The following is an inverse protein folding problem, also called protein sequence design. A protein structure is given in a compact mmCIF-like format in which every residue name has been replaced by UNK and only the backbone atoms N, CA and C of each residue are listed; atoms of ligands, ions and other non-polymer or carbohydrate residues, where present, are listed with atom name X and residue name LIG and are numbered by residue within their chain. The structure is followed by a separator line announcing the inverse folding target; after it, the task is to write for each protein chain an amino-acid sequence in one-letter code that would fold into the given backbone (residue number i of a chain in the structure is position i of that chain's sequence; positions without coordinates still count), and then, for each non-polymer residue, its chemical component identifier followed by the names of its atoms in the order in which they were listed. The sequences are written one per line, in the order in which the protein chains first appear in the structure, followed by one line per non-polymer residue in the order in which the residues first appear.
data_IF_123066497360
#
_entry.id   IF_123066497360
#
_cell.length_a   1.000
_cell.length_b   1.000
_cell.length_c   1.000
_cell.angle_alpha   90.00
_cell.angle_beta   90.00
_cell.angle_gamma   90.00
#
_symmetry.space_group_name_H-M   'P 1'
#
loop_
_entity.id
_entity.type
_entity.pdbx_description
1 polymer ?
#
# COMPACT_ATOMS: atom_id res chain seq x y z
N UNK A 1 -13.15 -0.26 -18.10
CA UNK A 1 -13.25 -1.76 -16.95
C UNK A 1 -11.88 -1.04 -15.97
N UNK A 2 -12.17 -1.42 -14.79
CA UNK A 2 -11.29 -0.69 -13.84
C UNK A 2 -10.26 -1.50 -13.57
N UNK A 3 -8.90 -0.50 -13.85
CA UNK A 3 -7.45 -0.76 -13.50
C UNK A 3 -7.41 -1.93 -12.33
N UNK A 4 -6.65 -2.90 -12.37
CA UNK A 4 -5.90 -3.81 -11.07
C UNK A 4 -5.16 -3.69 -11.22
N UNK A 5 -4.27 -3.48 -10.19
CA UNK A 5 -2.70 -3.92 -9.72
C UNK A 5 -2.52 -5.31 -9.02
N UNK A 6 -1.51 -5.91 -9.22
CA UNK A 6 -0.48 -7.02 -8.62
C UNK A 6 0.28 -6.69 -8.36
N UNK A 7 0.60 -7.26 -7.10
CA UNK A 7 1.87 -7.11 -6.65
C UNK A 7 2.41 -8.21 -5.82
N UNK A 8 3.40 -8.52 -6.00
CA UNK A 8 4.02 -10.06 -5.15
C UNK A 8 4.70 -8.93 -3.84
N UNK A 9 4.48 -10.15 -2.37
CA UNK A 9 4.35 -9.51 -1.54
C UNK A 9 5.39 -10.79 -0.45
N UNK A 10 5.94 -10.41 0.25
CA UNK A 10 6.55 -11.25 1.07
C UNK A 10 5.67 -12.17 1.92
N UNK A 11 5.90 -13.49 2.50
CA UNK A 11 4.84 -14.45 3.39
C UNK A 11 5.16 -13.62 5.02
N UNK A 12 5.79 -13.02 5.48
CA UNK A 12 5.90 -12.01 6.31
C UNK A 12 4.96 -10.79 6.56
N UNK A 13 4.62 -10.47 4.95
CA UNK A 13 3.58 -9.30 4.89
C UNK A 13 2.01 -10.02 5.00
N UNK A 14 2.45 -10.68 4.60
CA UNK A 14 0.65 -11.51 4.01
C UNK A 14 0.42 -12.06 5.30
N UNK A 15 1.08 -12.48 6.47
CA UNK A 15 0.93 -12.66 7.61
C UNK A 15 0.55 -11.36 8.29
N UNK A 16 1.26 -10.52 8.20
CA UNK A 16 0.65 -9.34 9.16
C UNK A 16 -0.43 -8.44 8.28
N UNK A 17 -1.08 -8.64 6.99
CA UNK A 17 -2.12 -8.57 6.60
C UNK A 17 -3.17 -8.99 7.62
N UNK A 18 -3.19 -10.70 7.64
CA UNK A 18 -4.25 -11.52 8.12
C UNK A 18 -4.10 -11.38 9.60
N UNK A 19 -3.38 -11.45 10.23
CA UNK A 19 -2.83 -11.13 11.85
C UNK A 19 -2.67 -9.54 12.45
N UNK A 20 -2.48 -9.00 11.87
CA UNK A 20 -2.59 -7.51 12.36
C UNK A 20 -3.26 -6.32 12.17
N UNK A 21 -4.72 -6.88 10.80
CA UNK A 21 -5.21 -6.06 10.17
C UNK A 21 -4.61 -4.61 9.15
N UNK A 22 -3.05 -4.91 9.51
CA UNK A 22 -2.44 -4.06 7.94
C UNK A 22 -3.33 -3.48 7.09
N UNK A 23 -2.84 -2.09 6.94
CA UNK A 23 -3.69 -1.34 5.63
C UNK A 23 -2.89 -0.57 4.60
N UNK A 24 -1.43 -0.71 4.91
CA UNK A 24 -0.28 -0.54 4.11
C UNK A 24 -0.01 -1.22 2.63
N UNK A 25 -0.30 -0.39 1.61
CA UNK A 25 0.65 -0.67 0.42
C UNK A 25 1.43 -0.03 -0.28
N UNK A 26 2.27 -0.74 -1.02
CA UNK A 26 3.27 0.24 -1.76
C UNK A 26 4.41 -1.12 -2.40
N UNK A 27 5.23 -0.77 -3.02
CA UNK A 27 6.32 -1.26 -4.03
C UNK A 27 5.91 -1.80 -5.40
N UNK A 28 6.64 -2.38 -6.03
CA UNK A 28 6.49 -2.74 -7.79
C UNK A 28 5.23 -3.63 -7.21
N UNK A 29 5.17 -3.39 -8.61
CA UNK A 29 3.20 -3.55 -9.24
C UNK A 29 3.23 -4.04 -10.48
N UNK A 30 2.43 -4.56 -11.89
CA UNK A 30 2.22 -5.15 -12.35
C UNK A 30 0.79 -4.65 -12.78
N UNK A 31 0.11 -4.17 -14.09
CA UNK A 31 -1.06 -4.83 -14.53
C UNK A 31 -1.66 -5.63 -14.28
N UNK A 32 -2.81 -6.02 -13.49
CA UNK A 32 -3.00 -7.61 -12.75
C UNK A 32 -3.61 -7.61 -14.76
N UNK A 33 -4.24 -7.36 -15.65
CA UNK A 33 -4.74 -8.07 -16.81
C UNK A 33 -3.24 -8.06 -17.48
N UNK A 34 -2.45 -7.96 -17.33
CA UNK A 34 -1.32 -8.57 -17.88
C UNK A 34 -0.70 -9.83 -17.79
N UNK A 35 -1.16 -9.95 -16.55
CA UNK A 35 -0.91 -11.54 -15.95
C UNK A 35 -2.00 -12.90 -15.62
N UNK A 36 -3.01 -11.98 -16.75
CA UNK A 36 -3.75 -12.95 -16.48
C UNK A 36 -3.57 -14.51 -16.84
N UNK A 37 -4.27 -15.03 -16.60
CA UNK A 37 -3.74 -16.93 -16.58
C UNK A 37 -2.78 -17.48 -16.11
N UNK A 38 -1.43 -16.63 -15.77
CA UNK A 38 -0.24 -16.40 -15.45
C UNK A 38 -0.25 -17.25 -14.18
N UNK A 39 -0.26 -18.68 -13.75
CA UNK A 39 -0.38 -19.30 -12.44
C UNK A 39 1.03 -20.06 -12.05
N UNK A 40 1.92 -20.13 -12.71
CA UNK A 40 3.39 -20.55 -12.80
C UNK A 40 4.15 -19.85 -11.90
N UNK A 41 4.98 -20.10 -10.44
CA UNK A 41 5.61 -19.47 -9.51
C UNK A 41 6.57 -18.68 -10.34
N UNK A 42 7.21 -19.39 -10.84
CA UNK A 42 8.23 -18.79 -11.74
C UNK A 42 8.10 -17.84 -12.76
N UNK A 43 7.16 -17.89 -13.16
CA UNK A 43 6.84 -17.20 -14.25
C UNK A 43 6.38 -15.98 -13.37
N UNK A 44 5.20 -15.68 -12.71
CA UNK A 44 4.98 -14.53 -11.45
C UNK A 44 6.01 -13.72 -10.57
N UNK A 45 7.30 -14.84 -10.40
CA UNK A 45 8.32 -13.83 -10.13
C UNK A 45 9.07 -13.18 -11.14
N UNK A 46 9.29 -13.34 -12.05
CA UNK A 46 10.31 -13.19 -13.18
C UNK A 46 9.03 -11.89 -13.77
N UNK A 47 7.84 -11.88 -13.81
CA UNK A 47 6.66 -11.00 -14.33
C UNK A 47 7.08 -9.98 -13.27
N UNK A 48 7.21 -10.19 -12.02
CA UNK A 48 7.10 -8.78 -10.89
C UNK A 48 8.30 -8.74 -10.61
N UNK A 49 9.65 -9.20 -11.53
CA UNK A 49 10.78 -8.78 -11.20
C UNK A 49 11.22 -8.89 -9.38
N UNK A 50 11.11 -9.97 -8.82
CA UNK A 50 10.95 -10.58 -7.21
C UNK A 50 12.37 -10.62 -7.44
N UNK A 51 13.09 -10.09 -6.33
CA UNK A 51 14.18 -10.28 -5.55
C UNK A 51 14.29 -11.85 -5.15
N UNK A 52 14.86 -12.41 -5.60
CA UNK A 52 15.73 -14.09 -5.22
C UNK A 52 15.69 -14.18 -3.88
N UNK A 53 16.17 -13.30 -3.48
CA UNK A 53 16.23 -13.48 -1.84
C UNK A 53 15.34 -13.69 -1.19
N UNK A 54 14.16 -13.04 -1.68
CA UNK A 54 12.65 -12.90 -0.46
C UNK A 54 11.94 -14.00 -1.38
N UNK A 55 12.12 -14.70 -3.11
CA UNK A 55 11.30 -15.23 -3.61
C UNK A 55 11.64 -16.50 -4.09
N UNK A 56 11.24 -17.79 -4.30
CA UNK A 56 12.01 -18.55 -5.13
C UNK A 56 11.10 -19.90 -5.63
N UNK A 57 11.32 -20.26 -6.64
CA UNK A 57 10.41 -20.34 -7.69
C UNK A 57 9.74 -22.20 -6.71
N UNK A 58 10.71 -22.70 -6.10
CA UNK A 58 10.29 -23.82 -5.43
C UNK A 58 9.15 -23.65 -3.95
N UNK A 59 8.91 -22.22 -3.74
CA UNK A 59 8.40 -21.99 -2.37
C UNK A 59 6.77 -21.55 -3.27
N UNK A 60 5.87 -21.11 -2.10
CA UNK A 60 4.71 -20.33 -2.44
C UNK A 60 5.34 -18.94 -2.47
N UNK A 61 3.96 -18.20 -3.33
CA UNK A 61 4.42 -16.74 -3.57
C UNK A 61 3.03 -16.03 -3.47
N UNK A 62 3.03 -15.11 -2.52
CA UNK A 62 2.23 -14.37 -2.07
C UNK A 62 2.01 -13.08 -3.16
N UNK A 63 0.29 -12.83 -3.73
CA UNK A 63 -0.05 -12.26 -4.69
C UNK A 63 -1.05 -11.18 -4.18
N UNK A 64 -0.94 -9.83 -3.98
CA UNK A 64 -2.29 -9.31 -3.88
C UNK A 64 -2.38 -8.38 -5.30
N UNK A 65 -4.21 -8.74 -5.27
CA UNK A 65 -4.57 -8.18 -6.64
C UNK A 65 -5.58 -6.63 -5.82
N UNK A 66 -5.22 -5.71 -6.32
CA UNK A 66 -6.03 -4.48 -5.45
C UNK A 66 -6.43 -3.69 -6.58
N UNK A 67 -7.42 -3.72 -6.87
CA UNK A 67 -8.62 -2.66 -7.10
C UNK A 67 -7.56 -0.80 -7.42
N UNK A 68 -7.33 -0.44 -8.44
CA UNK A 68 -7.33 0.81 -8.52
C UNK A 68 -8.03 1.77 -7.85
N UNK A 69 -7.62 2.74 -6.45
CA UNK A 69 -8.46 3.23 -5.80
C UNK A 69 -8.64 4.60 -6.47
N UNK A 70 -9.47 5.84 -5.95
CA UNK A 70 -9.04 7.18 -6.97
C UNK A 70 -7.22 7.84 -5.80
N UNK A 71 -7.32 7.15 -4.78
CA UNK A 71 -5.94 7.73 -4.50
C UNK A 71 -4.97 7.36 -4.49
N UNK A 72 -4.97 5.83 -5.45
CA UNK A 72 -3.61 5.25 -5.32
C UNK A 72 -2.89 6.17 -6.44
N UNK A 73 -1.37 6.72 -5.76
CA UNK A 73 -0.71 6.94 -6.85
C UNK A 73 0.28 6.10 -7.63
N UNK A 74 0.42 5.86 -9.00
CA UNK A 74 1.30 4.80 -8.99
C UNK A 74 2.28 5.80 -10.67
N UNK A 75 3.34 4.97 -10.34
CA UNK A 75 4.18 5.63 -11.37
C UNK A 75 5.06 4.57 -11.84
N UNK A 76 5.83 4.78 -13.32
CA UNK A 76 6.24 4.06 -14.04
C UNK A 76 8.17 3.35 -13.12
N UNK A 77 8.23 2.10 -12.94
CA UNK A 77 9.72 1.64 -11.80
C UNK A 77 10.63 2.30 -11.97
N UNK A 78 10.81 2.42 -13.82
CA UNK A 78 11.68 3.42 -14.47
C UNK A 78 11.17 4.76 -14.81
N UNK A 79 11.19 6.19 -14.58
CA UNK A 79 11.53 7.02 -14.83
C UNK A 79 12.62 7.07 -16.04
N UNK A 80 12.31 7.95 -16.97
CA UNK A 80 13.53 8.55 -17.45
C UNK A 80 14.13 9.18 -16.63
N UNK A 81 15.59 9.26 -17.07
CA UNK A 81 17.14 10.23 -16.03
C UNK A 81 16.89 11.52 -16.61
N UNK A 82 15.89 11.75 -15.13
CA UNK A 82 16.09 13.04 -15.21
C UNK A 82 17.45 13.89 -14.59
N UNK A 83 17.92 14.66 -13.87
CA UNK A 83 18.50 15.31 -12.84
C UNK A 83 17.62 14.81 -11.94
N UNK A 84 16.59 15.34 -11.67
CA UNK A 84 15.39 15.35 -10.60
C UNK A 84 15.30 14.06 -9.89
N UNK A 85 15.62 12.66 -11.07
CA UNK A 85 15.03 11.46 -10.96
C UNK A 85 16.30 10.94 -10.66
N UNK A 86 17.34 10.96 -10.52
CA UNK A 86 18.80 10.36 -10.19
C UNK A 86 18.58 9.52 -9.70
N UNK A 87 18.37 10.00 -7.97
CA UNK A 87 18.19 9.69 -6.77
C UNK A 87 16.78 8.44 -7.00
N UNK A 88 15.75 8.42 -8.10
CA UNK A 88 14.81 7.48 -8.12
C UNK A 88 15.00 6.16 -9.38
N UNK A 89 16.27 6.17 -9.93
CA UNK A 89 16.67 5.67 -11.30
C UNK A 89 17.37 4.49 -11.04
N UNK A 90 18.09 4.19 -10.07
CA UNK A 90 18.37 3.07 -9.67
C UNK A 90 18.15 2.12 -8.83
N UNK A 91 17.47 1.15 -9.86
CA UNK A 91 16.66 -0.78 -9.64
C UNK A 91 17.59 -1.58 -8.72
N UNK A 92 16.85 -1.75 -8.26
CA UNK A 92 17.73 -2.90 -7.35
C UNK A 92 17.99 -4.36 -7.98
N UNK A 93 17.64 -4.41 -8.70
CA UNK A 93 17.72 -5.97 -9.43
C UNK A 93 18.75 -5.57 -10.90
N UNK A 94 19.54 -5.31 -11.21
CA UNK A 94 20.11 -4.98 -12.64
C UNK A 94 19.92 -6.77 -13.13
N UNK A 95 20.00 -6.82 -14.33
CA UNK A 95 19.45 -5.91 -15.41
C UNK A 95 18.06 -5.98 -15.59
N UNK A 96 17.60 -4.35 -14.39
CA UNK A 96 16.10 -4.58 -14.63
C UNK A 96 16.03 -3.39 -15.29
N UNK A 97 14.75 -3.34 -16.50
CA UNK A 97 15.00 -2.49 -17.62
C UNK A 97 13.40 -1.95 -17.23
N UNK A 98 12.61 -1.95 -16.64
CA UNK A 98 11.42 -1.51 -16.55
C UNK A 98 9.95 -2.25 -16.78
N UNK A 99 10.58 -3.18 -17.12
CA UNK A 99 9.15 -4.60 -17.73
C UNK A 99 9.64 -5.89 -17.40
N UNK A 100 8.70 -6.59 -16.99
CA UNK A 100 8.34 -8.09 -16.44
C UNK A 100 8.30 -9.30 -17.73
N UNK A 101 9.18 -9.88 -17.52
CA UNK A 101 9.07 -10.93 -18.73
C UNK A 101 8.77 -12.64 -18.20
N UNK A 102 7.99 -13.18 -18.23
CA UNK A 102 7.90 -14.99 -18.17
C UNK A 102 9.01 -15.37 -18.54
N UNK A 103 9.30 -16.40 -18.03
CA UNK A 103 10.61 -17.44 -18.17
C UNK A 103 10.71 -17.77 -19.90
N UNK A 104 9.57 -17.87 -20.37
CA UNK A 104 9.10 -18.41 -21.56
C UNK A 104 9.23 -17.31 -22.53
N UNK A 105 9.11 -16.09 -22.34
CA UNK A 105 9.31 -14.96 -22.95
C UNK A 105 7.80 -14.69 -23.49
N UNK A 106 6.63 -15.33 -23.24
CA UNK A 106 5.43 -14.83 -23.42
C UNK A 106 4.59 -14.28 -23.30
N UNK A 107 4.96 -13.89 -22.17
CA UNK A 107 4.43 -12.43 -21.65
C UNK A 107 5.13 -11.13 -21.22
N UNK A 108 4.65 -9.97 -21.11
CA UNK A 108 5.53 -8.66 -21.07
C UNK A 108 4.61 -8.15 -20.39
N UNK A 109 5.03 -7.01 -19.59
CA UNK A 109 4.49 -6.12 -18.49
C UNK A 109 5.22 -5.04 -18.26
N UNK A 110 5.10 -3.44 -18.14
CA UNK A 110 5.83 -2.52 -17.39
C UNK A 110 5.40 -2.68 -15.82
N UNK A 111 6.85 -2.73 -15.20
CA UNK A 111 6.67 -2.83 -14.19
C UNK A 111 6.51 -0.98 -13.22
N UNK A 112 5.35 -0.80 -12.54
CA UNK A 112 5.05 0.11 -11.81
C UNK A 112 5.28 0.27 -10.55
N UNK A 113 5.44 0.93 -9.82
CA UNK A 113 5.66 1.73 -8.76
C UNK A 113 4.45 2.57 -8.02
N UNK A 114 3.99 1.47 -6.71
CA UNK A 114 2.81 1.98 -5.86
C UNK A 114 3.06 2.83 -4.77
N UNK A 115 3.17 4.11 -4.10
CA UNK A 115 3.39 4.99 -3.84
C UNK A 115 3.36 4.36 -2.29
N UNK A 116 3.92 5.13 -1.35
CA UNK A 116 3.10 4.47 0.17
C UNK A 116 1.87 4.84 0.29
N UNK A 117 0.46 3.93 0.32
CA UNK A 117 -0.64 3.78 0.62
C UNK A 117 -1.33 2.91 1.13
N UNK A 118 -2.90 3.57 1.35
CA UNK A 118 -3.80 2.42 2.25
C UNK A 118 -4.40 1.67 0.97
N UNK A 119 -4.70 0.45 1.13
CA UNK A 119 -5.18 -0.76 0.52
C UNK A 119 -6.38 -0.33 0.18
N UNK A 120 -7.06 -0.24 -1.17
CA UNK A 120 -8.31 -0.63 -1.84
C UNK A 120 -9.76 -1.46 -1.23
N UNK A 121 -10.66 -1.59 -0.56
CA UNK A 121 -11.44 -1.96 -0.81
C UNK A 121 -11.58 -3.11 -1.79
N UNK A 122 -11.66 -4.46 -1.93
CA UNK A 122 -11.67 -4.97 -2.42
C UNK A 122 -10.38 -6.29 -3.10
N UNK A 123 -9.16 -5.59 -2.51
CA UNK A 123 -8.75 -6.26 -2.60
C UNK A 123 -8.15 -7.64 -1.85
N UNK A 124 -7.49 -8.64 -2.97
CA UNK A 124 -7.88 -9.97 -2.72
C UNK A 124 -5.94 -10.68 -2.67
N UNK A 125 -6.21 -11.13 -1.32
CA UNK A 125 -4.89 -11.77 -1.11
C UNK A 125 -4.56 -13.86 -1.50
N UNK A 126 -3.99 -13.59 -2.60
CA UNK A 126 -3.74 -15.19 -2.92
C UNK A 126 -2.67 -15.66 -2.70
N UNK A 127 -2.50 -17.09 -2.35
CA UNK A 127 -1.18 -17.88 -2.46
C UNK A 127 -1.40 -18.72 -4.31
N UNK A 128 -0.04 -18.49 -4.47
CA UNK A 128 0.37 -19.62 -5.76
C UNK A 128 1.28 -20.60 -5.25
N UNK A 129 0.94 -21.55 -5.40
CA UNK A 129 1.74 -22.99 -4.98
C UNK A 129 2.62 -23.62 -6.21
N UNK A 130 4.14 -23.88 -5.95
CA UNK A 130 5.02 -24.57 -6.83
C UNK A 130 4.11 -26.06 -7.52
N UNK A 131 3.96 -26.22 -8.83
CA UNK A 131 3.54 -27.63 -9.35
C UNK A 131 1.94 -27.81 -9.29
N UNK A 132 1.68 -26.86 -8.68
CA UNK A 132 -0.31 -26.75 -9.07
C UNK A 132 -0.62 -25.59 -9.65
N UNK A 133 -2.02 -25.32 -10.55
CA UNK A 133 -2.47 -24.22 -11.39
C UNK A 133 -3.68 -23.65 -10.41
N UNK A 134 -3.82 -24.13 -9.28
CA UNK A 134 -5.03 -23.86 -8.43
C UNK A 134 -4.29 -22.71 -7.62
N UNK A 135 -4.32 -21.32 -7.21
CA UNK A 135 -3.86 -20.89 -6.49
C UNK A 135 -5.44 -20.78 -5.18
N UNK A 136 -4.94 -20.57 -3.91
CA UNK A 136 -5.73 -20.53 -2.51
C UNK A 136 -5.82 -18.73 -2.57
N UNK A 137 -6.98 -18.60 -1.90
CA UNK A 137 -7.71 -17.16 -1.55
C UNK A 137 -7.20 -17.35 -0.24
N UNK A 138 -6.28 -16.13 0.50
CA UNK A 138 -6.08 -16.46 1.51
C UNK A 138 -6.85 -15.12 2.43
N UNK A 139 -7.21 -14.24 1.67
CA UNK A 139 -8.38 -13.00 2.84
C UNK A 139 -8.19 -12.29 1.38
N UNK A 140 -9.88 -11.35 2.08
CA UNK A 140 -10.63 -10.27 1.29
C UNK A 140 -10.15 -8.64 2.44
N UNK A 141 -9.51 -8.05 1.52
CA UNK A 141 -9.62 -6.84 2.24
C UNK A 141 -10.89 -5.84 1.91
N UNK A 142 -12.12 -5.87 2.90
CA UNK A 142 -13.34 -5.41 3.15
C UNK A 142 -12.99 -3.72 3.48
N UNK A 143 -12.00 -3.06 3.29
CA UNK A 143 -12.07 -1.62 3.55
C UNK A 143 -11.20 -1.31 4.65
N UNK A 144 -11.57 -0.03 5.27
CA UNK A 144 -10.64 0.43 6.43
C UNK A 144 -11.82 0.23 8.06
N UNK A 145 -12.67 -0.06 7.78
CA UNK A 145 -14.06 -0.09 8.76
C UNK A 145 -13.98 -1.90 9.50
N UNK A 146 -13.94 -2.61 8.47
CA UNK A 146 -13.76 -3.99 8.64
C UNK A 146 -12.59 -4.60 8.74
N UNK A 147 -11.54 -4.38 7.65
CA UNK A 147 -9.70 -4.66 7.52
C UNK A 147 -10.17 -6.00 6.74
N UNK A 148 -9.05 -7.40 7.39
CA UNK A 148 -8.96 -8.38 6.17
C UNK A 148 -10.24 -9.20 6.83
N UNK A 149 -10.31 -9.83 6.03
CA UNK A 149 -11.59 -11.58 6.52
C UNK A 149 -10.64 -12.58 5.98
N UNK A 150 -10.05 -13.26 6.98
CA UNK A 150 -9.24 -14.52 6.45
C UNK A 150 -10.48 -15.38 5.95
N UNK A 151 -10.24 -15.89 4.86
CA UNK A 151 -11.22 -16.67 4.11
C UNK A 151 -11.65 -18.01 4.91
N UNK A 152 -10.69 -18.68 5.13
CA UNK A 152 -10.41 -20.17 6.27
C UNK A 152 -11.31 -20.14 6.89
N UNK A 153 -11.64 -18.64 7.55
CA UNK A 153 -11.72 -18.79 9.07
C UNK A 153 -13.48 -17.71 9.39
N UNK A 154 -13.11 -16.71 7.99
CA UNK A 154 -14.44 -16.01 8.22
C UNK A 154 -14.02 -14.77 9.61
N UNK A 155 -12.67 -14.66 9.71
CA UNK A 155 -12.50 -14.16 11.04
C UNK A 155 -12.10 -12.58 10.35
N UNK A 156 -12.65 -11.58 10.84
CA UNK A 156 -12.22 -9.78 10.37
C UNK A 156 -11.23 -9.74 11.39
N UNK A 157 -10.26 -9.08 10.97
CA UNK A 157 -8.80 -8.38 11.09
C UNK A 157 -8.54 -7.03 10.70
N UNK A 158 -8.56 -5.53 11.64
CA UNK A 158 -8.41 -4.46 11.30
C UNK A 158 -7.37 -3.71 11.87
N UNK A 159 -6.64 -3.16 11.59
CA UNK A 159 -5.98 -1.96 12.36
C UNK A 159 -6.43 -0.92 12.99
N UNK A 160 -5.94 0.04 13.64
CA UNK A 160 -6.55 1.56 13.76
C UNK A 160 -5.87 1.96 12.64
N UNK A 161 -6.22 2.74 11.39
CA UNK A 161 -5.77 3.19 9.72
C UNK A 161 -5.10 4.56 10.65
N UNK A 162 -4.11 4.32 9.37
CA UNK A 162 -3.35 5.64 9.61
C UNK A 162 -4.15 6.89 9.57
N UNK A 163 -3.58 7.99 10.15
CA UNK A 163 -4.13 8.90 9.12
C UNK A 163 -2.62 9.81 8.18
N UNK A 164 -1.79 9.46 7.59
CA UNK A 164 -0.88 10.05 7.38
C UNK A 164 -0.30 9.19 6.27
N UNK A 165 -1.32 7.97 5.40
CA UNK A 165 -1.79 7.33 4.54
C UNK A 165 -3.06 7.15 3.99
N UNK A 166 -3.51 7.49 2.65
CA UNK A 166 -5.25 7.29 2.18
C UNK A 166 -5.74 8.75 2.27
N UNK A 167 -7.29 8.34 1.71
CA UNK A 167 -8.01 9.25 2.24
C UNK A 167 -8.39 9.83 3.70
N UNK A 168 -8.63 11.43 4.08
CA UNK A 168 -9.20 11.68 5.44
C UNK A 168 -10.47 13.27 5.05
N UNK A 169 -11.08 12.78 5.86
CA UNK A 169 -12.11 13.69 5.86
C UNK A 169 -11.95 14.46 7.06
N UNK A 170 -12.25 16.04 6.93
CA UNK A 170 -12.17 16.79 7.84
C UNK A 170 -13.58 17.24 8.59
N UNK A 171 -13.66 17.16 9.73
CA UNK A 171 -14.94 17.16 10.16
C UNK A 171 -14.59 18.76 11.70
N UNK A 172 -15.41 19.12 11.94
CA UNK A 172 -15.72 20.40 12.89
C UNK A 172 -14.72 20.08 14.59
N UNK A 173 -14.70 18.94 14.60
CA UNK A 173 -14.06 17.84 15.86
C UNK A 173 -12.40 17.24 15.39
N UNK A 174 -12.23 17.35 13.86
CA UNK A 174 -10.96 16.41 13.76
C UNK A 174 -11.14 16.06 12.36
N UNK A 175 -10.05 15.34 12.08
CA UNK A 175 -9.54 14.71 11.26
C UNK A 175 -9.95 12.96 11.08
N UNK A 176 -10.59 12.62 10.33
CA UNK A 176 -10.78 11.21 10.44
C UNK A 176 -10.18 10.54 9.48
N UNK A 177 -9.76 8.91 9.50
CA UNK A 177 -9.38 8.31 8.20
C UNK A 177 -10.99 8.08 7.14
N UNK A 178 -10.73 8.20 6.03
CA UNK A 178 -12.37 7.81 5.42
C UNK A 178 -12.12 6.59 4.18
N UNK A 179 -12.65 5.78 3.81
CA UNK A 179 -13.08 5.58 2.91
C UNK A 179 -13.80 5.77 1.20
N UNK A 180 -13.46 6.07 0.85
CA UNK A 180 -14.03 6.99 -0.42
C UNK A 180 -14.80 5.90 -1.36
N UNK A 181 -16.06 5.54 -1.46
CA UNK A 181 -17.08 4.48 -2.37
C UNK A 181 -17.30 5.74 -3.64
N UNK A 182 -16.78 4.94 -4.99
CA UNK A 182 -16.94 5.46 -6.19
C UNK A 182 -18.45 5.36 -6.94
N UNK A 183 -19.16 5.91 -7.74
CA UNK A 183 -20.00 5.57 -8.80
C UNK A 183 -19.41 4.37 -9.61
N UNK A 184 -20.22 3.08 -10.18
CA UNK A 184 -19.48 2.26 -10.71
C UNK A 184 -19.72 2.97 -12.62
N UNK A 185 -20.31 3.86 -12.77
CA UNK A 185 -20.77 5.07 -14.12
C UNK A 185 -20.02 6.05 -14.19
N UNK A 186 -19.98 6.75 -12.86
CA UNK A 186 -19.49 8.08 -12.95
C UNK A 186 -17.64 8.42 -12.68
N UNK A 187 -17.20 7.35 -11.87
CA UNK A 187 -16.41 7.46 -11.43
C UNK A 187 -16.14 8.36 -9.78
N UNK A 188 -17.35 8.73 -9.90
CA UNK A 188 -17.65 10.33 -8.77
C UNK A 188 -17.82 10.04 -7.20
N UNK A 189 -17.35 10.33 -6.54
CA UNK A 189 -17.58 10.11 -4.82
C UNK A 189 -19.06 10.01 -4.82
N UNK A 190 -20.19 8.99 -4.36
CA UNK A 190 -20.94 8.67 -3.82
C UNK A 190 -21.53 8.70 -2.49
N UNK A 191 -20.54 7.54 -1.84
CA UNK A 191 -20.61 7.82 0.37
C UNK A 191 -18.97 7.74 0.26
N UNK A 192 -19.09 8.01 1.93
CA UNK A 192 -17.96 7.58 2.59
C UNK A 192 -18.29 7.17 4.04
N UNK A 193 -17.13 6.17 3.79
CA UNK A 193 -17.22 5.28 5.45
C UNK A 193 -16.19 5.68 6.52
N UNK A 194 -16.32 6.67 7.30
CA UNK A 194 -15.03 7.23 8.27
C UNK A 194 -15.05 6.67 9.84
N UNK A 195 -13.83 6.11 9.55
CA UNK A 195 -13.29 5.33 10.86
C UNK A 195 -12.31 5.96 12.14
N UNK A 196 -13.17 5.57 13.12
CA UNK A 196 -12.02 6.16 14.43
C UNK A 196 -11.78 5.02 15.43
N UNK A 197 -10.84 4.94 16.45
CA UNK A 197 -10.49 4.26 17.08
C UNK A 197 -11.45 3.88 18.89
N UNK A 198 -12.61 4.95 18.72
CA UNK A 198 -13.25 5.44 19.30
C UNK A 198 -14.27 5.90 19.39
N UNK A 199 -15.28 5.60 19.94
CA UNK A 199 -16.92 6.79 19.50
C UNK A 199 -16.18 8.62 19.90
N UNK A 200 -16.55 9.00 19.07
CA UNK A 200 -15.88 10.60 18.48
C UNK A 200 -17.15 11.22 19.36
N UNK A 201 -16.78 12.12 20.01
CA UNK A 201 -17.55 13.07 21.12
C UNK A 201 -18.35 14.26 19.59
N UNK A 202 -19.29 14.46 19.68
CA UNK A 202 -20.21 15.39 19.52
C UNK A 202 -20.66 15.08 17.46
N UNK A 203 -20.29 13.74 17.67
CA UNK A 203 -20.89 13.42 16.01
C UNK A 203 -21.82 12.03 16.19
N UNK A 204 -22.75 12.03 15.84
CA UNK A 204 -23.94 10.97 16.11
C UNK A 204 -23.31 9.70 14.87
N UNK A 205 -24.09 8.75 14.87
CA UNK A 205 -24.63 7.63 14.14
C UNK A 205 -23.33 7.16 14.19
N UNK A 206 -22.30 7.05 14.63
CA UNK A 206 -20.96 6.19 14.60
C UNK A 206 -21.28 5.01 15.65
N UNK A 207 -21.22 4.10 15.37
CA UNK A 207 -20.96 2.11 15.44
C UNK A 207 -19.69 1.33 15.82
N UNK A 208 -20.14 1.08 16.67
CA UNK A 208 -18.98 0.00 17.07
C UNK A 208 -18.86 -1.25 16.39
N UNK A 209 -18.01 -1.26 15.50
CA UNK A 209 -18.13 -2.83 14.49
C UNK A 209 -17.56 -4.49 15.72
N UNK A 210 -17.81 -5.48 15.22
CA UNK A 210 -16.76 -6.73 15.81
C UNK A 210 -15.07 -6.55 16.00
N UNK A 211 -14.91 -5.08 14.99
CA UNK A 211 -13.32 -5.53 15.15
C UNK A 211 -12.76 -4.20 16.11
N UNK A 212 -13.55 -3.96 16.88
CA UNK A 212 -13.30 -2.79 17.88
C UNK A 212 -13.25 -1.59 17.62
N UNK A 213 -13.16 -1.31 16.36
CA UNK A 213 -13.31 0.06 15.54
C UNK A 213 -15.03 0.82 15.58
N UNK A 214 -14.58 2.05 15.59
CA UNK A 214 -15.83 2.86 15.12
C UNK A 214 -16.39 3.43 14.05
N UNK A 215 -17.08 3.14 13.18
CA UNK A 215 -17.00 3.72 11.99
C UNK A 215 -18.55 4.26 11.12
N UNK A 216 -18.94 5.47 10.50
CA UNK A 216 -20.07 6.07 10.48
C UNK A 216 -19.95 5.91 8.77
N UNK A 217 -21.21 5.40 7.91
CA UNK A 217 -20.78 5.62 6.25
C UNK A 217 -22.24 6.87 6.46
N UNK A 218 -21.59 7.77 5.32
CA UNK A 218 -22.72 8.46 5.13
C UNK A 218 -22.58 9.11 3.33
N UNK A 219 -24.07 9.51 2.52
CA UNK A 219 -23.77 10.16 1.11
C UNK A 219 -22.62 11.12 1.42
N UNK A 220 -21.95 11.21 0.11
CA UNK A 220 -21.03 12.05 -0.30
C UNK A 220 -21.88 13.42 -0.43
N UNK A 221 -21.59 14.68 0.16
CA UNK A 221 -21.59 16.02 -0.19
C UNK A 221 -20.70 17.13 -0.56
N UNK A 222 -20.76 17.75 -1.86
CA UNK A 222 -19.76 18.44 -1.52
C UNK A 222 -19.05 19.51 -1.03
N UNK A 223 -19.77 19.49 0.14
CA UNK A 223 -18.57 20.23 0.89
C UNK A 223 -18.15 19.71 2.15
N UNK A 224 -18.38 18.07 1.68
CA UNK A 224 -17.20 17.51 2.49
C UNK A 224 -15.84 17.80 1.93
N UNK A 225 -14.85 17.73 2.71
CA UNK A 225 -13.40 18.15 2.21
C UNK A 225 -12.97 16.59 2.55
N UNK A 226 -12.30 15.90 1.36
CA UNK A 226 -11.65 14.75 1.31
C UNK A 226 -10.10 15.63 0.96
N UNK A 227 -9.48 14.61 1.57
CA UNK A 227 -7.94 14.73 0.59
C UNK A 227 -7.22 13.99 1.21
N UNK A 228 -5.65 13.41 0.65
CA UNK A 228 -4.72 12.54 1.22
C UNK A 228 -4.37 13.16 1.61
N UNK A 229 -3.63 13.24 2.76
CA UNK A 229 -2.50 13.86 3.55
C UNK A 229 -1.02 12.79 3.51
N UNK A 230 -0.72 14.00 2.96
CA UNK A 230 0.62 13.55 2.11
C UNK A 230 1.99 14.14 2.84
N UNK A 231 2.63 13.81 4.09
CA UNK A 231 3.44 14.23 4.71
C UNK A 231 4.43 14.10 4.42
N UNK A 232 5.29 14.75 3.51
CA UNK A 232 6.66 14.39 2.76
C UNK A 232 7.92 16.06 3.46
N UNK A 233 8.66 14.72 3.52
CA UNK A 233 9.86 16.06 4.35
C UNK A 233 10.96 14.74 3.71
N UNK A 234 12.45 15.27 4.55
CA UNK A 234 13.77 14.86 3.93
C UNK A 234 14.28 13.97 5.52
N UNK A 235 14.77 12.84 5.28
CA UNK A 235 15.76 12.06 6.59
C UNK A 235 16.61 11.93 5.99
N UNK A 236 18.08 12.43 6.20
CA UNK A 236 19.44 12.21 5.49
C UNK A 236 19.53 12.45 4.24
N UNK A 237 19.06 13.54 3.43
CA UNK A 237 18.61 13.95 2.18
C UNK A 237 17.64 12.87 1.70
N UNK A 238 17.27 11.99 2.18
CA UNK A 238 16.37 11.33 0.74
C UNK A 238 15.16 11.53 1.05
N UNK A 239 14.27 12.00 0.06
CA UNK A 239 12.77 12.35 0.57
C UNK A 239 11.95 11.17 0.92
N UNK A 240 11.10 11.48 2.05
CA UNK A 240 10.61 10.46 2.74
C UNK A 240 8.77 10.52 2.85
N UNK A 241 8.32 10.01 3.21
CA UNK A 241 6.57 10.00 3.51
C UNK A 241 6.43 9.45 4.42
N UNK A 242 5.75 10.27 5.71
CA UNK A 242 5.73 9.59 6.84
C UNK A 242 4.04 8.49 6.59
N UNK A 243 4.27 7.31 7.12
CA UNK A 243 3.28 6.63 6.94
C UNK A 243 2.30 6.19 8.06
N UNK A 244 3.13 6.90 9.05
CA UNK A 244 2.47 6.43 10.43
C UNK A 244 3.45 7.62 11.04
N UNK A 245 2.69 7.80 12.52
CA UNK A 245 3.50 8.50 13.49
C UNK A 245 2.50 7.94 15.10
N UNK A 246 3.75 7.32 16.08
CA UNK A 246 3.52 6.84 17.37
C UNK A 246 4.28 7.54 18.50
N UNK A 247 3.57 7.05 19.74
CA UNK A 247 4.22 7.73 20.78
C UNK A 247 4.96 6.41 21.18
N UNK A 248 6.61 6.58 21.52
CA UNK A 248 7.32 5.68 22.12
C UNK A 248 7.08 5.35 23.73
N UNK A 249 7.95 5.21 24.23
CA UNK A 249 7.83 4.47 25.50
C UNK A 249 8.35 6.04 26.12
N UNK A 250 8.91 6.82 26.27
CA UNK A 250 9.14 7.97 26.92
C UNK A 250 8.31 9.00 26.48
N UNK A 251 7.29 9.05 25.41
CA UNK A 251 6.17 9.44 25.12
C UNK A 251 6.71 11.01 23.53
N UNK A 252 7.73 10.70 23.09
CA UNK A 252 8.51 10.94 22.46
C UNK A 252 7.63 10.62 20.78
N UNK A 253 7.41 11.47 19.74
CA UNK A 253 6.46 11.23 18.49
C UNK A 253 7.62 10.70 17.59
N UNK A 254 7.16 9.53 17.25
CA UNK A 254 8.11 8.68 16.28
C UNK A 254 7.57 8.29 14.99
N UNK A 255 8.50 9.19 14.08
CA UNK A 255 7.71 8.44 12.23
C UNK A 255 8.06 7.37 11.79
N UNK A 256 7.38 6.44 11.69
CA UNK A 256 7.26 5.66 10.35
C UNK A 256 7.59 6.15 9.11
N UNK A 257 8.51 6.26 8.29
CA UNK A 257 8.68 7.40 7.11
C UNK A 257 9.32 6.49 5.63
N UNK A 258 8.63 5.74 5.06
CA UNK A 258 8.91 5.34 4.00
C UNK A 258 9.81 6.19 3.08
N UNK A 259 10.76 5.38 2.06
CA UNK A 259 11.59 6.23 1.53
C UNK A 259 10.77 6.20 0.17
N UNK A 260 10.82 7.45 -0.87
CA UNK A 260 10.35 8.27 -1.96
C UNK A 260 11.10 7.85 -3.01
N UNK A 261 12.15 6.66 -2.47
CA UNK A 261 13.33 6.58 -3.80
C UNK A 261 12.90 4.72 -4.21
N UNK A 262 12.44 4.62 -5.08
CA UNK A 262 12.67 2.61 -5.21
C UNK A 262 14.01 2.22 -5.50
N UNK A 263 15.13 2.82 -4.76
CA UNK A 263 16.44 2.14 -4.40
C UNK A 263 16.80 1.66 -3.20
N UNK A 264 16.34 0.46 -3.41
CA UNK A 264 16.77 -0.13 -2.13
C UNK A 264 18.22 -0.15 -1.23
N UNK A 265 19.25 -0.45 -2.24
CA UNK A 265 20.83 -0.18 -2.00
C UNK A 265 20.89 1.15 -1.28
N UNK A 266 20.57 2.41 -2.26
CA UNK A 266 20.48 3.69 -1.18
C UNK A 266 19.70 3.74 0.05
N UNK A 267 18.88 3.19 -0.15
CA UNK A 267 18.12 3.43 1.49
C UNK A 267 18.39 2.64 2.21
N UNK A 268 19.25 1.07 1.99
CA UNK A 268 19.67 0.52 3.00
C UNK A 268 21.23 1.31 3.54
N UNK A 269 22.08 2.01 2.82
CA UNK A 269 23.61 2.61 3.13
C UNK A 269 22.39 3.98 3.79
N UNK A 270 21.62 4.34 4.38
CA UNK A 270 20.82 4.79 5.18
C UNK A 270 20.17 4.69 6.07
N UNK A 271 20.64 3.31 6.53
CA UNK A 271 19.72 2.82 7.61
C UNK A 271 18.18 2.50 7.50
N UNK A 272 17.94 2.86 6.00
CA UNK A 272 16.27 2.00 6.13
C UNK A 272 16.43 0.72 5.83
N UNK A 273 14.77 0.17 6.51
CA UNK A 273 14.71 -1.49 6.00
C UNK A 273 13.56 -1.64 5.11
N UNK A 274 13.88 -2.66 4.29
CA UNK A 274 12.86 -2.91 3.46
C UNK A 274 11.50 -3.29 4.25
N UNK A 275 10.70 -2.83 3.67
CA UNK A 275 9.02 -3.15 4.06
C UNK A 275 8.25 -3.93 2.58
N UNK A 276 8.72 -3.12 1.51
CA UNK A 276 7.88 -4.27 0.76
C UNK A 276 9.00 -4.08 -0.81
N UNK A 277 8.47 -4.76 -1.83
CA UNK A 277 9.61 -5.01 -3.12
C UNK A 277 10.01 -3.47 -3.49
N UNK A 278 10.83 -2.53 -3.69
CA UNK A 278 11.32 -1.72 -4.17
C UNK A 278 10.78 -0.27 -3.03
N UNK A 279 10.29 -0.74 -1.58
CA UNK A 279 10.13 0.24 -0.84
C UNK A 279 11.03 -0.37 0.71
N UNK A 280 11.70 0.86 1.22
CA UNK A 280 12.32 1.19 2.63
C UNK A 280 11.45 1.94 3.27
N UNK A 281 11.73 1.84 4.51
CA UNK A 281 10.93 2.45 5.75
C UNK A 281 11.99 2.93 7.09
N UNK A 282 11.73 3.43 7.96
CA UNK A 282 13.01 4.02 8.93
C UNK A 282 11.93 4.60 10.01
N UNK A 283 12.20 4.14 11.78
CA UNK A 283 11.57 4.43 12.77
C UNK A 283 12.56 5.47 12.96
N UNK A 284 11.99 7.25 13.02
CA UNK A 284 12.71 8.15 13.50
C UNK A 284 12.07 9.04 14.08
N UNK A 285 12.77 9.88 15.26
CA UNK A 285 12.35 11.09 15.86
C UNK A 285 11.28 11.68 14.75
N UNK A 286 10.14 12.52 15.19
CA UNK A 286 9.00 13.02 14.00
C UNK A 286 10.01 14.55 13.71
N UNK A 287 10.87 15.04 14.67
CA UNK A 287 11.53 16.44 14.41
C UNK A 287 12.75 16.49 13.41
N UNK A 288 13.22 14.70 12.92
CA UNK A 288 14.19 14.54 12.31
C UNK A 288 14.05 14.80 10.87
N UNK A 289 12.86 14.77 10.56
CA UNK A 289 12.07 14.81 9.12
C UNK A 289 12.13 16.00 9.05
N UNK A 290 12.80 16.73 8.05
CA UNK A 290 12.79 18.14 8.30
C UNK A 290 12.13 18.27 6.88
N UNK A 291 10.63 19.57 7.09
CA UNK A 291 10.02 19.98 5.80
C UNK A 291 10.87 19.93 4.54
N UNK A 292 9.79 19.78 3.52
CA UNK A 292 10.60 20.43 2.38
C UNK A 292 9.94 21.86 2.56
N UNK A 293 11.33 22.63 2.09
CA UNK A 293 10.81 24.36 2.40
C UNK A 293 10.02 24.44 1.15
N UNK A 294 8.88 25.08 1.36
CA UNK A 294 8.12 25.28 0.50
C UNK A 294 8.62 25.81 -0.64
N UNK A 295 8.37 25.11 -2.01
CA UNK A 295 8.68 25.93 -3.39
C UNK A 295 7.97 27.06 -3.27
N UNK A 296 8.46 28.18 -3.04
CA UNK A 296 7.39 29.83 -3.39
C UNK A 296 7.26 29.74 -5.14
#
# INVERSE_FOLDING_TARGET
MSVNYQLAISSGQADSYLTTGLDLVTGFAIDAAAAAGVTDVADLIALQCCDSRAFAPDHPIDILHMPAGPFVQVRHAVGPLSPDAFMGGIIENPPFNGSGVTQGGGVSTDLLWIEPTRLTAGTHLWRFFPRTSEPELLGVYHGIAWGWETVKTGKFTACIPSQFIGPIVTRQWGALPAEVELSEDTNEPVALTMVAPGKPTGEEGFEQLPTGLWAKRITYHTDLAIYEHQDVGRYKHAPVRVIRAVRDESGAIVAHAASMIPDTPFASALGFKRIAQGTSAVLVPFDEIREKASRE
#
